data_IF_521304077884
#
_entry.id   IF_521304077884
#
_cell.length_a   1.000
_cell.length_b   1.000
_cell.length_c   1.000
_cell.angle_alpha   90.00
_cell.angle_beta   90.00
_cell.angle_gamma   90.00
#
_symmetry.space_group_name_H-M   'P 1'
#
loop_
_entity.id
_entity.type
_entity.pdbx_description
1 polymer ?
#
# COMPACT_ATOMS: atom_id res chain seq x y z
N UNK A 1 -6.96 13.12 -8.33
CA UNK A 1 -5.90 13.56 -8.70
C UNK A 1 -5.02 13.34 -7.56
N UNK A 2 -4.04 12.56 -7.19
CA UNK A 2 -3.16 12.64 -5.72
C UNK A 2 -3.01 14.26 -5.50
N UNK A 3 -3.53 14.66 -4.10
CA UNK A 3 -2.75 16.08 -3.53
C UNK A 3 -0.99 15.69 -3.18
N UNK A 4 -0.82 17.01 -2.80
CA UNK A 4 0.86 17.34 -2.56
C UNK A 4 1.07 16.23 -1.38
N UNK A 5 0.29 16.44 -0.27
CA UNK A 5 0.19 15.70 0.72
C UNK A 5 0.37 14.44 0.78
N UNK A 6 -0.39 13.95 -0.04
CA UNK A 6 -0.14 12.41 -0.06
C UNK A 6 0.85 11.43 -1.25
N UNK A 7 1.35 12.45 -2.02
CA UNK A 7 2.69 12.78 -2.95
C UNK A 7 3.66 12.35 -1.87
N UNK A 8 3.69 13.17 -0.38
CA UNK A 8 4.88 13.31 0.24
C UNK A 8 5.11 12.12 1.41
N UNK A 9 3.75 11.83 1.61
CA UNK A 9 3.42 10.44 2.03
C UNK A 9 4.27 9.24 0.92
N UNK A 10 4.10 9.10 -0.21
CA UNK A 10 4.00 8.11 -0.35
C UNK A 10 5.82 8.10 -1.15
N UNK A 11 6.37 9.48 -1.05
CA UNK A 11 7.70 9.64 -1.17
C UNK A 11 8.08 9.00 0.00
N UNK A 12 7.81 9.56 1.53
CA UNK A 12 8.98 9.01 2.50
C UNK A 12 8.67 7.82 2.55
N UNK A 13 7.67 6.78 2.30
CA UNK A 13 7.48 5.40 2.09
C UNK A 13 8.56 4.75 1.45
N UNK A 14 8.45 5.01 0.33
CA UNK A 14 9.75 4.72 -0.73
C UNK A 14 10.87 4.97 0.12
N UNK A 15 10.84 5.78 0.76
CA UNK A 15 12.50 5.93 1.13
C UNK A 15 12.58 5.40 2.79
N UNK A 16 11.85 4.73 3.08
CA UNK A 16 11.41 3.68 4.35
C UNK A 16 11.65 2.22 4.10
N UNK A 17 11.38 1.46 2.55
CA UNK A 17 11.04 0.36 2.57
C UNK A 17 12.60 0.55 1.57
N UNK A 18 12.79 1.24 1.05
CA UNK A 18 14.66 1.56 0.41
C UNK A 18 15.37 1.12 1.57
N UNK A 19 15.16 1.50 2.86
CA UNK A 19 16.49 1.13 3.96
C UNK A 19 16.02 0.07 4.70
N UNK A 20 14.69 -0.64 4.69
CA UNK A 20 14.51 -1.88 5.38
C UNK A 20 14.73 -2.90 3.80
N UNK A 21 15.14 -2.89 2.25
CA UNK A 21 15.63 -3.92 1.44
C UNK A 21 17.11 -3.77 1.58
N UNK A 22 18.03 -2.15 2.39
CA UNK A 22 19.56 -2.52 2.56
C UNK A 22 19.18 -3.47 3.93
N UNK A 23 18.53 -3.11 4.91
CA UNK A 23 18.87 -3.92 6.16
C UNK A 23 18.68 -5.20 5.33
N UNK A 24 17.85 -5.86 5.02
CA UNK A 24 17.33 -7.28 4.02
C UNK A 24 18.40 -8.07 3.65
N UNK A 25 19.34 -6.80 2.60
CA UNK A 25 20.17 -7.39 2.28
C UNK A 25 21.41 -7.93 3.01
N UNK A 26 21.47 -6.96 4.14
CA UNK A 26 22.42 -7.44 4.98
C UNK A 26 22.35 -8.23 6.12
N UNK A 27 20.95 -9.13 5.49
CA UNK A 27 20.77 -10.33 6.22
C UNK A 27 20.27 -10.26 8.02
N UNK A 28 19.24 -9.28 7.93
CA UNK A 28 18.58 -8.73 8.96
C UNK A 28 16.83 -8.94 8.42
N UNK A 29 16.60 -9.76 9.63
CA UNK A 29 15.02 -9.64 9.57
C UNK A 29 14.37 -8.37 9.61
N UNK A 30 13.39 -7.63 8.56
CA UNK A 30 12.74 -6.87 8.00
C UNK A 30 10.84 -6.63 7.92
N UNK A 31 10.52 -8.29 7.88
CA UNK A 31 8.96 -8.53 7.32
C UNK A 31 8.25 -7.81 8.00
N UNK A 32 8.24 -7.87 9.65
CA UNK A 32 7.13 -7.25 9.98
C UNK A 32 6.97 -5.84 9.94
N UNK A 33 8.37 -5.27 10.40
CA UNK A 33 8.54 -3.57 9.81
C UNK A 33 8.12 -3.00 8.52
N UNK A 34 8.65 -4.29 6.98
CA UNK A 34 7.89 -3.72 5.87
C UNK A 34 6.25 -3.42 6.22
N UNK A 35 5.35 -4.41 6.54
CA UNK A 35 4.26 -4.89 6.51
C UNK A 35 3.57 -3.68 7.86
N UNK A 36 4.08 -3.37 9.17
CA UNK A 36 4.16 -1.99 9.53
C UNK A 36 4.01 -0.68 8.77
N UNK A 37 5.46 -0.35 8.36
CA UNK A 37 5.51 0.78 7.08
C UNK A 37 4.63 0.56 6.18
N UNK A 38 4.03 -0.30 5.57
CA UNK A 38 3.06 -0.22 4.22
C UNK A 38 1.46 0.25 4.88
N UNK A 39 1.09 -0.49 6.36
CA UNK A 39 0.15 -0.41 6.85
C UNK A 39 -0.22 1.47 6.83
N UNK A 40 1.34 1.90 7.53
CA UNK A 40 1.19 3.32 8.08
C UNK A 40 0.83 3.92 7.00
N UNK A 41 1.72 3.78 5.85
CA UNK A 41 1.61 4.77 4.62
C UNK A 41 0.31 4.90 4.11
N UNK A 42 -0.45 3.44 4.12
CA UNK A 42 -1.84 3.45 3.19
C UNK A 42 -2.99 4.17 4.68
N UNK A 43 -2.81 4.18 5.70
CA UNK A 43 -3.90 4.93 6.48
C UNK A 43 -3.20 6.04 6.88
N UNK A 44 -2.19 7.00 6.69
CA UNK A 44 -1.86 8.18 6.48
C UNK A 44 -2.51 8.82 5.18
N UNK A 45 -2.44 8.13 4.08
CA UNK A 45 -2.55 8.43 2.45
C UNK A 45 -4.37 8.69 2.34
N UNK A 46 -5.20 7.71 3.14
CA UNK A 46 -6.33 7.38 3.10
C UNK A 46 -6.57 8.80 4.24
N UNK A 47 -6.07 8.88 5.41
CA UNK A 47 -6.33 10.45 6.02
C UNK A 47 -6.35 11.54 5.36
N UNK A 48 -5.16 11.43 4.18
CA UNK A 48 -4.76 12.77 3.27
C UNK A 48 -6.23 12.90 2.42
N UNK A 49 -6.90 11.29 2.27
CA UNK A 49 -8.11 11.80 1.29
C UNK A 49 -7.89 10.86 0.18
N UNK A 50 -6.75 10.36 0.07
CA UNK A 50 -6.82 9.48 -1.06
C UNK A 50 -7.24 8.03 -1.14
N UNK A 51 -7.96 8.14 -2.48
CA UNK A 51 -8.61 6.76 -2.52
C UNK A 51 -7.87 5.31 -3.08
N UNK A 52 -8.52 4.40 -2.56
CA UNK A 52 -7.80 3.09 -3.12
C UNK A 52 -7.04 3.13 -4.58
N UNK A 53 -7.94 3.23 -5.87
CA UNK A 53 -7.16 3.48 -6.89
C UNK A 53 -6.39 4.21 -7.34
N UNK A 54 -6.29 5.54 -6.14
CA UNK A 54 -5.18 6.67 -6.36
C UNK A 54 -3.84 6.28 -5.84
N UNK A 55 -4.17 5.62 -4.65
CA UNK A 55 -2.70 4.74 -3.88
C UNK A 55 -2.38 3.53 -4.75
N UNK A 56 -2.76 2.83 -5.78
CA UNK A 56 -2.14 1.50 -6.30
C UNK A 56 -1.64 2.35 -7.47
N UNK A 57 -2.92 3.51 -8.16
CA UNK A 57 -1.96 3.45 -9.17
C UNK A 57 -0.39 4.61 -8.91
N UNK A 58 -0.46 5.34 -8.12
CA UNK A 58 1.15 5.78 -7.44
C UNK A 58 2.27 5.30 -6.59
N UNK A 59 1.93 4.72 -5.50
CA UNK A 59 2.42 4.06 -4.91
C UNK A 59 3.14 2.83 -5.36
N UNK A 60 1.78 1.87 -5.98
CA UNK A 60 2.10 0.60 -6.76
C UNK A 60 2.82 0.63 -8.15
N UNK A 61 2.73 1.90 -8.68
CA UNK A 61 3.49 2.63 -9.76
C UNK A 61 5.01 2.62 -9.71
N UNK A 62 5.08 3.27 -8.30
CA UNK A 62 6.57 3.85 -7.56
C UNK A 62 7.16 2.39 -7.59
N UNK A 63 7.29 1.47 -6.45
CA UNK A 63 7.12 0.27 -6.15
C UNK A 63 7.23 -0.42 -8.05
N UNK A 64 6.47 -0.16 -8.64
CA UNK A 64 6.86 -1.37 -9.73
C UNK A 64 7.39 -0.81 -10.46
N UNK A 65 7.71 0.44 -10.97
CA UNK A 65 9.08 1.52 -11.20
C UNK A 65 10.57 0.67 -10.73
N UNK A 66 10.41 0.71 -9.52
CA UNK A 66 11.55 0.52 -8.91
C UNK A 66 11.96 -1.35 -8.91
N UNK A 67 11.16 -2.02 -8.47
CA UNK A 67 11.53 -3.15 -9.02
C UNK A 67 12.18 -3.99 -10.41
N UNK A 68 11.53 -2.88 -11.83
CA UNK A 68 11.62 -3.26 -13.14
C UNK A 68 13.02 -2.40 -13.44
N UNK A 69 13.56 -1.46 -12.64
CA UNK A 69 14.97 -0.54 -12.91
C UNK A 69 16.22 -1.85 -12.74
N UNK A 70 16.18 -2.72 -11.95
CA UNK A 70 17.21 -3.65 -11.77
C UNK A 70 18.11 -2.99 -10.59
N UNK A 71 17.71 -2.01 -10.33
CA UNK A 71 18.80 -1.53 -8.99
C UNK A 71 19.00 -2.02 -7.73
N UNK A 72 18.32 -3.35 -7.78
CA UNK A 72 18.11 -3.70 -6.67
C UNK A 72 19.67 -5.22 -6.10
N UNK A 73 20.28 -4.80 -5.32
CA UNK A 73 21.27 -5.48 -5.35
C UNK A 73 21.69 -7.21 -5.26
N UNK A 74 20.46 -7.90 -4.08
CA UNK A 74 20.02 -8.90 -3.76
C UNK A 74 18.99 -9.51 -4.03
N UNK A 75 18.59 -10.81 -3.61
CA UNK A 75 17.25 -11.23 -3.78
C UNK A 75 16.65 -11.21 -2.13
N UNK A 76 17.14 -10.86 -1.29
CA UNK A 76 16.56 -10.53 -0.11
C UNK A 76 16.22 -8.82 0.05
N UNK A 77 16.64 -8.06 -0.99
CA UNK A 77 15.98 -6.78 -0.93
C UNK A 77 15.11 -6.97 -2.28
N UNK A 78 15.03 -7.47 -3.02
CA UNK A 78 14.08 -7.56 -3.57
C UNK A 78 13.10 -8.42 -3.09
N UNK A 79 13.17 -9.10 -2.26
CA UNK A 79 11.42 -9.95 -1.44
C UNK A 79 11.00 -8.96 -0.72
N UNK A 80 11.73 -7.94 -0.14
CA UNK A 80 11.61 -6.52 0.72
C UNK A 80 10.49 -5.97 -0.14
N UNK A 81 10.85 -5.71 -1.43
CA UNK A 81 9.88 -4.38 -2.69
C UNK A 81 8.86 -5.68 -2.53
N UNK A 82 8.98 -6.65 -3.06
CA UNK A 82 8.05 -7.62 -3.44
C UNK A 82 7.07 -8.32 -2.33
N UNK A 83 7.17 -7.42 -1.27
CA UNK A 83 6.60 -8.01 0.22
C UNK A 83 5.87 -6.82 0.26
N UNK A 84 6.92 -5.33 0.10
CA UNK A 84 5.77 -4.14 0.25
C UNK A 84 4.50 -4.23 -0.61
N UNK A 85 4.93 -4.58 -1.97
CA UNK A 85 3.79 -4.21 -2.59
C UNK A 85 2.58 -5.47 -2.50
N UNK A 86 2.72 -6.69 -2.22
CA UNK A 86 2.05 -7.65 -1.94
C UNK A 86 1.08 -7.36 -0.77
N UNK A 87 1.94 -7.28 0.14
CA UNK A 87 0.97 -6.50 1.45
C UNK A 87 0.82 -4.98 1.12
N UNK A 88 0.46 -4.10 0.49
CA UNK A 88 -0.01 -3.07 -0.02
C UNK A 88 -1.32 -3.58 -0.90
N UNK A 89 -1.07 -4.39 -1.93
CA UNK A 89 -2.15 -5.14 -2.51
C UNK A 89 -3.10 -5.77 -2.00
N UNK A 90 -2.85 -6.71 -1.16
CA UNK A 90 -3.88 -7.05 0.07
C UNK A 90 -4.58 -6.26 0.66
N UNK A 91 -3.89 -5.22 1.14
CA UNK A 91 -4.64 -4.46 2.23
C UNK A 91 -5.57 -3.59 1.73
N UNK A 92 -5.99 -3.05 0.97
CA UNK A 92 -6.45 -2.42 -0.59
C UNK A 92 -7.30 -3.44 -1.33
N UNK A 93 -7.31 -4.92 -1.12
CA UNK A 93 -8.15 -5.65 -1.63
C UNK A 93 -9.49 -6.00 -0.85
N UNK A 94 -8.64 -6.00 0.68
CA UNK A 94 -9.90 -6.20 2.20
C UNK A 94 -10.69 -5.00 1.53
N UNK A 95 -10.12 -3.47 2.00
CA UNK A 95 -10.61 -2.41 1.85
C UNK A 95 -12.19 -2.15 1.14
N UNK A 96 -11.40 -2.73 -0.57
CA UNK A 96 -12.40 -2.39 -1.40
C UNK A 96 -13.73 -3.73 -1.26
N UNK A 97 -13.33 -4.73 -0.68
CA UNK A 97 -14.16 -6.00 -0.14
C UNK A 97 -15.25 -5.07 0.65
N UNK A 98 -14.56 -4.82 1.64
CA UNK A 98 -15.37 -4.46 2.72
C UNK A 98 -16.39 -3.18 2.61
N UNK A 99 -16.16 -2.28 1.94
CA UNK A 99 -16.82 -1.36 1.30
C UNK A 99 -17.81 -1.69 0.44
N UNK A 100 -17.63 -3.00 -0.86
CA UNK A 100 -18.85 -3.22 -1.73
C UNK A 100 -19.95 -3.99 -0.34
N UNK A 101 -19.29 -4.68 0.58
CA UNK A 101 -20.32 -5.66 1.50
C UNK A 101 -21.10 -4.50 2.43
N UNK A 102 -20.46 -3.26 2.63
CA UNK A 102 -21.12 -2.55 3.35
C UNK A 102 -22.15 -1.44 2.60
N UNK A 103 -22.16 -1.09 1.33
CA UNK A 103 -22.55 -0.91 0.57
C UNK A 103 -23.98 -1.74 -0.15
N UNK A 104 -23.60 -2.72 0.05
CA UNK A 104 -24.47 -4.12 -0.74
C UNK A 104 -25.30 -4.11 1.25
N UNK A 105 -25.23 -4.16 2.01
CA UNK A 105 -25.79 -4.34 3.38
C UNK A 105 -27.01 -2.68 3.60
N UNK A 106 -26.42 -1.69 2.95
CA UNK A 106 -26.86 -0.15 3.45
C UNK A 106 -28.03 -0.39 2.30
N UNK A 107 -28.12 -0.55 0.90
CA UNK A 107 -28.70 -1.19 0.22
C UNK A 107 -29.79 -2.15 0.47
N UNK A 108 -29.81 -3.36 0.70
CA UNK A 108 -30.61 -4.03 1.27
C UNK A 108 -31.90 -3.31 2.66
N UNK A 109 -30.74 -2.56 3.17
CA UNK A 109 -31.79 -2.01 4.74
C UNK A 109 -32.36 -0.88 3.98
N UNK A 110 -32.31 -0.20 3.19
CA UNK A 110 -32.94 0.97 2.37
C UNK A 110 -34.40 0.47 1.76
N UNK A 111 -34.27 -0.85 0.83
CA UNK A 111 -35.14 -1.53 0.60
C UNK A 111 -36.19 -1.94 1.20
N UNK A 112 -36.06 -2.34 2.35
CA UNK A 112 -36.83 -3.01 3.71
C UNK A 112 -38.03 -1.23 4.01
N UNK A 113 -37.36 -0.08 4.44
CA UNK A 113 -37.55 0.84 5.19
C UNK A 113 -38.78 1.61 3.71
N UNK A 114 -38.81 1.48 2.53
CA UNK A 114 -39.61 2.15 2.01
C UNK A 114 -40.97 0.84 1.44
N UNK A 115 -40.93 0.02 2.33
CA UNK A 115 -42.50 -1.19 2.27
C UNK A 115 -43.49 -1.15 3.15
#
# INVERSE_FOLDING_TARGET
>A
MLNSHAQDIASRYMLIVTRLAEMAGANLIVGDLVRAATRNCLVAMHAAGAECAEIRRWVGGLIGEHISSSAIPNARAMDTWVNARNHMEFLLFIEEHDELAGRAGFNAQRAKTFH
#
